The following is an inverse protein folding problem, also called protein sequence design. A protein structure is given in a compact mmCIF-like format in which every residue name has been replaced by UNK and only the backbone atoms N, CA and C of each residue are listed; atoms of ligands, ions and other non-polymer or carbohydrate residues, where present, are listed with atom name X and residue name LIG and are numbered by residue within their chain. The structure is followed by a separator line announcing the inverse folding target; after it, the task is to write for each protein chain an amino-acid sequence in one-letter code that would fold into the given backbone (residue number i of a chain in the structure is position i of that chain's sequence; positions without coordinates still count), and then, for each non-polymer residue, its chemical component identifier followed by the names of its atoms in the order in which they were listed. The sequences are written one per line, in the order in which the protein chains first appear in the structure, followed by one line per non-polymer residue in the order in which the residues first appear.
data_IF_663863154269
#
_entry.id   IF_663863154269
#
_cell.length_a   1.000
_cell.length_b   1.000
_cell.length_c   1.000
_cell.angle_alpha   90.00
_cell.angle_beta   90.00
_cell.angle_gamma   90.00
#
_symmetry.space_group_name_H-M   'P 1'
#
loop_
_entity.id
_entity.type
_entity.pdbx_description
1 polymer ?
#
# COMPACT_ATOMS: atom_id res chain seq x y z
N UNK A 1 -1.71 16.63 -2.69
CA UNK A 1 -1.19 15.09 -1.83
C UNK A 1 -1.70 14.18 -2.96
N UNK A 2 -0.84 13.74 -3.92
CA UNK A 2 -0.90 12.64 -4.43
C UNK A 2 -1.48 11.29 -3.78
N UNK A 3 -0.58 10.94 -2.70
CA UNK A 3 -1.10 9.58 -2.00
C UNK A 3 -1.36 9.87 -0.48
N UNK A 4 -2.72 9.17 -0.14
CA UNK A 4 -3.10 9.33 1.30
C UNK A 4 -3.38 8.30 2.14
N UNK A 5 -3.18 7.06 1.83
CA UNK A 5 -2.64 6.03 2.34
C UNK A 5 -2.05 4.77 1.74
N UNK A 6 -1.56 4.11 2.79
CA UNK A 6 -0.89 2.91 2.57
C UNK A 6 -0.70 1.94 3.31
N UNK A 7 -0.34 0.42 2.54
CA UNK A 7 -0.20 -0.59 2.93
C UNK A 7 0.61 -1.57 2.45
N UNK A 8 1.49 -2.00 3.19
CA UNK A 8 2.37 -3.81 2.78
C UNK A 8 1.82 -4.24 3.51
N UNK A 9 1.07 -5.97 2.86
CA UNK A 9 0.71 -7.00 3.19
C UNK A 9 1.14 -7.94 2.53
N UNK A 10 1.02 -9.39 3.00
CA UNK A 10 1.30 -10.86 2.65
C UNK A 10 0.04 -11.28 2.49
N UNK A 11 -0.39 -11.61 1.30
CA UNK A 11 -2.14 -11.98 1.59
C UNK A 11 -2.72 -10.84 1.76
N UNK A 12 -4.02 -11.10 2.44
CA UNK A 12 -5.29 -10.58 3.42
C UNK A 12 -4.15 -9.62 5.09
N UNK A 13 -3.14 -10.35 5.21
CA UNK A 13 -2.35 -9.62 6.42
C UNK A 13 -1.11 -8.60 6.19
N UNK A 14 -1.94 -7.71 6.61
CA UNK A 14 -0.98 -6.38 6.57
C UNK A 14 0.11 -6.34 7.49
N UNK A 15 1.24 -5.75 7.17
CA UNK A 15 2.55 -5.70 7.82
C UNK A 15 2.97 -4.11 8.30
N UNK A 16 3.04 -3.34 7.70
CA UNK A 16 2.61 -2.12 7.52
C UNK A 16 1.79 -1.13 6.85
N UNK A 17 0.86 -0.01 7.97
CA UNK A 17 0.10 0.75 7.23
C UNK A 17 0.53 2.10 7.70
N UNK A 18 0.41 3.30 6.52
CA UNK A 18 0.11 4.39 7.05
C UNK A 18 -0.96 5.28 6.43
N UNK A 19 -1.76 6.37 7.10
CA UNK A 19 -2.60 7.27 6.62
C UNK A 19 -2.32 8.68 6.96
N UNK A 20 -2.52 9.38 5.57
CA UNK A 20 -2.27 10.61 5.94
C UNK A 20 -3.41 11.61 6.16
N UNK A 21 -4.38 11.27 6.41
CA UNK A 21 -5.97 11.34 6.25
C UNK A 21 -7.10 10.94 6.53
N UNK A 22 -7.86 11.07 7.48
CA UNK A 22 -8.75 10.85 8.38
C UNK A 22 -9.84 10.51 7.51
N UNK A 23 -9.41 9.32 7.12
CA UNK A 23 -10.58 8.35 5.93
C UNK A 23 -10.92 6.75 6.37
N UNK A 24 -11.93 6.40 5.44
CA UNK A 24 -12.01 4.76 5.86
C UNK A 24 -11.24 3.97 5.04
N UNK A 25 -10.18 4.54 4.77
CA UNK A 25 -9.13 3.73 3.89
C UNK A 25 -8.69 2.61 4.21
N UNK A 26 -8.33 2.45 5.75
CA UNK A 26 -7.75 1.08 6.02
C UNK A 26 -8.81 -0.16 5.66
N UNK A 27 -9.72 0.68 6.21
CA UNK A 27 -11.04 -0.72 5.86
C UNK A 27 -11.41 -1.58 4.84
N UNK A 28 -11.58 -0.27 3.78
CA UNK A 28 -11.59 -0.82 1.88
C UNK A 28 -10.06 -1.33 1.65
N UNK A 29 -9.16 -1.02 2.18
CA UNK A 29 -7.98 -1.82 1.74
C UNK A 29 -7.96 -2.86 2.31
N UNK A 30 -8.23 -3.32 3.69
CA UNK A 30 -8.43 -4.37 3.91
C UNK A 30 -9.03 -5.41 3.33
N UNK A 31 -10.53 -4.93 2.86
CA UNK A 31 -11.27 -5.59 1.97
C UNK A 31 -11.04 -6.07 0.32
N UNK A 32 -10.22 -4.90 0.08
CA UNK A 32 -9.11 -5.45 -1.42
C UNK A 32 -8.01 -6.27 -1.55
N UNK A 33 -7.56 -5.90 -0.72
CA UNK A 33 -6.57 -7.45 -0.30
C UNK A 33 -7.15 -8.84 -0.13
N UNK A 34 -8.32 -9.20 0.47
CA UNK A 34 -9.06 -10.11 0.88
C UNK A 34 -9.41 -10.78 -0.82
N UNK A 35 -10.11 -9.56 -1.17
CA UNK A 35 -10.58 -10.28 -2.63
C UNK A 35 -9.64 -10.70 -3.66
N UNK A 36 -8.45 -9.83 -3.48
CA UNK A 36 -7.18 -9.59 -4.49
C UNK A 36 -6.37 -10.85 -4.46
N UNK A 37 -6.17 -11.78 -3.21
CA UNK A 37 -5.29 -13.09 -2.43
C UNK A 37 -5.69 -14.28 -3.23
N UNK A 38 -5.48 -14.24 -4.76
CA UNK A 38 -5.06 -15.40 -5.52
C UNK A 38 -4.60 -14.56 -6.68
N UNK A 39 -4.34 -13.70 -7.55
CA UNK A 39 -4.03 -13.19 -8.65
C UNK A 39 -2.97 -12.55 -8.48
N UNK A 40 -1.51 -12.99 -8.41
CA UNK A 40 -0.36 -12.70 -7.83
C UNK A 40 0.38 -11.78 -8.79
N UNK A 41 0.01 -11.36 -9.93
CA UNK A 41 0.97 -10.82 -10.96
C UNK A 41 -0.02 -9.57 -11.84
N UNK A 42 -1.32 -8.92 -11.03
CA UNK A 42 -2.11 -8.04 -11.80
C UNK A 42 -1.87 -7.06 -11.46
N UNK A 43 -1.50 -5.67 -11.81
CA UNK A 43 -1.62 -4.44 -11.19
C UNK A 43 -2.80 -4.13 -11.53
N UNK A 44 -4.12 -3.37 -10.33
CA UNK A 44 -4.97 -3.40 -10.40
C UNK A 44 -5.41 -1.78 -9.83
N UNK A 45 -6.62 -1.00 -10.42
CA UNK A 45 -6.89 -0.34 -9.51
C UNK A 45 -8.03 -0.09 -9.32
N UNK A 46 -8.89 0.15 -8.50
CA UNK A 46 -10.00 0.20 -7.77
C UNK A 46 -10.76 1.79 -7.94
N UNK A 47 -11.65 1.98 -7.92
CA UNK A 47 -12.19 3.38 -7.63
C UNK A 47 -13.30 3.40 -6.70
N UNK A 48 -12.76 4.30 -6.24
CA UNK A 48 -13.97 4.01 -4.74
C UNK A 48 -14.16 5.89 -4.60
N UNK A 49 -15.86 6.12 -4.87
CA UNK A 49 -16.06 7.45 -4.59
C UNK A 49 -14.66 8.91 -5.43
N UNK A 50 -14.28 9.41 -4.50
CA UNK A 50 -13.44 9.95 -5.25
C UNK A 50 -11.60 9.93 -4.81
N UNK A 51 -11.77 8.58 -4.60
CA UNK A 51 -10.19 7.90 -3.99
C UNK A 51 -10.19 6.89 -5.35
N UNK A 52 -8.98 6.48 -5.77
CA UNK A 52 -8.94 5.39 -6.35
C UNK A 52 -7.50 4.43 -5.56
N UNK A 53 -7.98 3.56 -4.97
CA UNK A 53 -6.77 2.74 -4.53
C UNK A 53 -5.93 1.57 -5.46
N UNK A 54 -4.71 1.74 -5.88
CA UNK A 54 -4.05 0.76 -6.48
C UNK A 54 -3.25 -0.33 -6.23
N UNK A 55 -3.22 -1.41 -6.49
CA UNK A 55 -2.85 -2.56 -6.22
C UNK A 55 -1.76 -3.51 -6.90
N UNK A 56 -0.47 -3.89 -6.37
CA UNK A 56 0.89 -4.13 -6.90
C UNK A 56 0.83 -5.46 -6.56
N UNK A 57 0.98 -6.51 -7.44
CA UNK A 57 0.85 -8.06 -7.34
C UNK A 57 1.82 -8.56 -6.49
N UNK A 58 2.49 -7.82 -5.60
CA UNK A 58 3.22 -8.04 -4.56
C UNK A 58 2.84 -7.78 -3.04
N UNK A 59 1.24 -7.29 -3.02
CA UNK A 59 0.46 -6.52 -2.14
C UNK A 59 0.60 -5.54 -1.34
N UNK A 60 1.00 -4.60 -2.22
CA UNK A 60 1.69 -3.47 -1.97
C UNK A 60 0.85 -2.51 -2.58
N UNK A 61 -0.64 -2.04 -1.35
CA UNK A 61 -1.48 -0.73 -1.83
C UNK A 61 -1.33 0.53 -1.51
N UNK A 62 -2.37 1.05 -2.22
CA UNK A 62 -1.87 2.86 -1.53
C UNK A 62 -3.23 3.24 -2.55
N UNK A 63 -3.86 4.04 -1.40
CA UNK A 63 -5.12 5.22 -1.94
C UNK A 63 -4.58 6.64 -2.55
N UNK A 64 -4.97 6.97 -3.31
CA UNK A 64 -4.76 8.26 -4.20
C UNK A 64 -6.02 9.32 -4.74
N UNK A 65 -6.02 10.25 -4.18
CA UNK A 65 -6.78 11.32 -5.15
C UNK A 65 -6.85 11.42 -6.62
N UNK A 66 -8.03 10.93 -7.28
CA UNK A 66 -8.55 10.70 -8.88
C UNK A 66 -7.19 11.96 -9.81
N UNK A 67 -6.82 12.75 -9.29
CA UNK A 67 -6.23 13.83 -9.52
C UNK A 67 -5.24 13.41 -9.97
N UNK A 68 -4.71 12.38 -9.17
CA UNK A 68 -2.91 11.84 -9.43
C UNK A 68 -2.64 11.10 -10.36
N UNK A 69 -3.64 10.88 -11.11
CA UNK A 69 -3.54 9.82 -12.15
C UNK A 69 -2.66 8.22 -11.85
N UNK A 70 -2.66 7.41 -12.86
CA UNK A 70 -1.96 6.55 -12.59
C UNK A 70 -0.32 6.29 -12.33
N UNK A 71 0.00 6.87 -13.02
CA UNK A 71 1.81 6.81 -12.94
C UNK A 71 2.21 7.12 -11.46
N UNK A 72 2.21 8.16 -10.57
CA UNK A 72 2.52 8.44 -9.38
C UNK A 72 2.15 7.32 -8.24
N UNK A 73 0.76 7.07 -8.36
CA UNK A 73 0.46 5.80 -7.83
C UNK A 73 1.40 4.42 -7.63
N UNK A 74 1.73 4.28 -9.02
CA UNK A 74 2.35 2.91 -9.62
C UNK A 74 3.93 3.07 -9.42
N UNK A 75 4.29 4.39 -9.57
CA UNK A 75 6.14 4.69 -8.93
C UNK A 75 6.27 4.40 -7.83
N UNK A 76 5.11 4.96 -6.76
CA UNK A 76 5.43 4.62 -5.81
C UNK A 76 4.80 3.37 -4.59
N UNK A 77 4.18 2.60 -5.33
CA UNK A 77 3.78 1.05 -4.80
C UNK A 77 4.90 0.56 -5.43
N UNK A 78 6.08 0.46 -6.64
CA UNK A 78 7.35 -0.11 -6.79
C UNK A 78 8.23 0.30 -6.10
N UNK A 79 8.50 1.70 -5.49
CA UNK A 79 9.76 1.97 -4.70
C UNK A 79 9.33 1.21 -3.72
N UNK A 80 8.14 1.83 -2.75
CA UNK A 80 7.84 0.64 -1.52
C UNK A 80 8.08 -0.71 -1.27
N UNK A 81 7.15 -1.69 -2.66
CA UNK A 81 7.95 -2.67 -2.79
C UNK A 81 9.00 -3.16 -2.66
N UNK A 82 10.23 -2.56 -3.76
CA UNK A 82 11.62 -2.32 -3.61
C UNK A 82 12.24 -3.11 -2.40
N UNK A 83 11.78 -1.52 -1.51
CA UNK A 83 12.10 -1.10 -0.21
C UNK A 83 11.92 -1.76 0.83
N UNK A 84 10.81 -2.47 0.85
CA UNK A 84 10.38 -3.47 1.51
C UNK A 84 10.75 -4.87 1.84
N UNK A 85 11.10 -5.15 0.11
CA UNK A 85 11.74 -7.14 -0.09
C UNK A 85 13.30 -6.74 0.27
N UNK A 86 13.93 -5.49 0.14
CA UNK A 86 15.29 -5.28 0.18
C UNK A 86 15.94 -5.01 2.22
N UNK A 87 14.80 -4.59 2.84
CA UNK A 87 14.85 -4.21 4.04
C UNK A 87 14.29 -5.56 4.86
N UNK A 88 13.16 -6.36 4.45
CA UNK A 88 12.55 -7.68 5.31
C UNK A 88 13.06 -8.65 4.61
N UNK A 89 12.94 -9.06 3.53
CA UNK A 89 13.11 -9.99 2.42
C UNK A 89 12.25 -11.32 3.11
N UNK A 90 13.37 -12.15 3.47
CA UNK A 90 12.54 -13.55 4.23
C UNK A 90 11.90 -13.34 5.64
N UNK A 91 12.06 -12.53 6.16
CA UNK A 91 11.31 -12.56 7.63
C UNK A 91 10.19 -12.18 7.08
N UNK A 92 9.63 -11.13 5.94
CA UNK A 92 7.78 -11.43 5.88
C UNK A 92 7.08 -12.62 5.94
N UNK A 93 8.10 -13.57 5.66
CA UNK A 93 7.34 -15.17 5.21
C UNK A 93 6.93 -15.44 7.07
N UNK A 94 7.42 -15.27 8.11
CA UNK A 94 7.05 -15.58 9.23
C UNK A 94 6.55 -14.56 10.13
N UNK A 95 6.66 -12.95 9.92
CA UNK A 95 5.76 -11.58 9.91
C UNK A 95 4.63 -12.31 10.73
N UNK A 96 4.22 -11.75 12.14
CA UNK A 96 2.80 -11.24 12.43
C UNK A 96 2.31 -9.91 11.96
N UNK A 97 1.05 -9.92 11.90
CA UNK A 97 0.57 -8.70 11.62
C UNK A 97 1.41 -7.72 12.22
N UNK A 98 0.95 -6.36 11.38
CA UNK A 98 1.78 -4.84 12.28
C UNK A 98 3.23 -5.21 12.48
N UNK A 99 4.33 -6.21 12.20
CA UNK A 99 5.17 -6.42 12.97
C UNK A 99 6.42 -5.25 12.64
N UNK A 100 5.89 -5.00 11.48
CA UNK A 100 6.68 -4.14 10.61
C UNK A 100 6.11 -2.41 10.80
N UNK A 101 4.71 -2.59 11.64
CA UNK A 101 4.48 -0.59 11.38
C UNK A 101 5.58 0.30 11.71
N UNK A 102 6.22 -0.04 13.02
CA UNK A 102 7.12 0.94 13.78
C UNK A 102 7.84 1.73 13.18
N UNK A 103 8.75 0.96 12.08
CA UNK A 103 9.38 0.63 11.67
C UNK A 103 9.14 1.70 9.67
N UNK A 104 8.03 0.44 9.20
CA UNK A 104 8.09 0.62 7.92
C UNK A 104 6.84 2.35 7.81
N UNK A 105 5.77 2.20 8.48
CA UNK A 105 5.17 3.11 9.00
C UNK A 105 5.45 4.95 8.52
N UNK A 106 7.18 4.74 9.27
CA UNK A 106 8.17 6.18 8.99
C UNK A 106 8.35 6.51 7.45
N UNK A 107 8.75 5.46 7.19
CA UNK A 107 9.21 5.18 5.26
C UNK A 107 8.23 5.55 4.46
N UNK A 108 6.82 4.84 4.56
CA UNK A 108 5.44 5.38 4.17
C UNK A 108 5.15 6.89 4.01
N UNK A 109 4.97 7.22 5.52
CA UNK A 109 4.84 9.14 5.65
C UNK A 109 5.99 9.42 5.10
N UNK A 110 7.35 9.40 5.00
CA UNK A 110 7.91 10.68 4.32
C UNK A 110 8.00 10.33 2.53
N UNK A 111 7.68 9.26 2.28
CA UNK A 111 7.70 9.02 0.64
C UNK A 111 6.45 9.46 0.35
N UNK A 112 5.43 9.50 1.22
CA UNK A 112 4.11 10.01 1.02
C UNK A 112 4.22 11.71 0.67
N UNK A 113 5.41 11.94 1.51
CA UNK A 113 5.79 13.91 2.02
C UNK A 113 6.38 14.18 0.69
N UNK A 114 7.23 13.35 0.52
CA UNK A 114 7.98 13.90 -1.25
C UNK A 114 6.98 14.30 -2.41
N UNK A 115 6.11 13.29 -2.14
CA UNK A 115 5.17 12.74 -3.29
C UNK A 115 3.95 14.25 -3.48
N UNK A 116 3.76 15.11 -2.35
CA UNK A 116 2.72 16.00 -2.05
C UNK A 116 2.55 16.79 -3.18
#
# INVERSE_FOLDING_TARGET
MAILYALVARGSMVLAEFTAASTNASAIAKQIIDKTTGDNDINVSYSQDRYIFHVNGLTVLCMADESAGRGIPFTFLEDMDQRFVRTYGRAVLSALPYAMNDEFSSVLSQQMEYLQ
#
